data_IF_028656976840
#
_entry.id   IF_028656976840
#
_cell.length_a   1.000
_cell.length_b   1.000
_cell.length_c   1.000
_cell.angle_alpha   90.00
_cell.angle_beta   90.00
_cell.angle_gamma   90.00
#
_symmetry.space_group_name_H-M   'P 1'
#
loop_
_entity.id
_entity.type
_entity.pdbx_description
1 polymer ?
#
# COMPACT_ATOMS: atom_id res chain seq x y z
N UNK A 1 -13.84 -2.12 14.98
CA UNK A 1 -14.53 -2.37 13.75
C UNK A 1 -13.84 -1.99 12.62
N UNK A 2 -13.69 -2.59 11.38
CA UNK A 2 -13.17 -1.83 10.44
C UNK A 2 -14.06 -0.85 9.54
N UNK A 3 -13.91 0.05 9.93
CA UNK A 3 -14.59 1.38 8.99
C UNK A 3 -15.13 0.92 7.71
N UNK A 4 -16.13 0.92 7.93
CA UNK A 4 -16.74 0.18 6.06
C UNK A 4 -16.17 1.31 5.28
N UNK A 5 -15.62 0.89 4.17
CA UNK A 5 -14.89 1.59 3.25
C UNK A 5 -15.47 0.79 1.65
N UNK A 6 -15.56 1.17 0.53
CA UNK A 6 -16.11 0.61 -0.45
C UNK A 6 -14.74 1.08 -1.70
N UNK A 7 -14.56 -0.52 -1.95
CA UNK A 7 -14.17 -0.33 -3.25
C UNK A 7 -14.40 -0.29 -4.55
N UNK A 8 -14.57 0.52 -5.32
CA UNK A 8 -14.94 0.83 -6.57
C UNK A 8 -13.95 0.44 -7.98
N UNK A 9 -14.19 0.05 -8.69
CA UNK A 9 -13.93 -0.68 -10.14
C UNK A 9 -13.88 0.52 -11.09
N UNK A 10 -13.26 1.13 -11.58
CA UNK A 10 -13.47 2.15 -12.78
C UNK A 10 -12.61 2.05 -14.13
N UNK A 11 -13.37 1.99 -15.02
CA UNK A 11 -12.98 1.66 -16.25
C UNK A 11 -12.92 3.33 -16.96
N UNK A 12 -13.35 4.09 -17.04
CA UNK A 12 -13.55 5.42 -17.68
C UNK A 12 -13.45 6.10 -16.15
N UNK A 13 -12.75 7.44 -16.69
CA UNK A 13 -12.57 8.71 -16.18
C UNK A 13 -11.43 9.25 -16.54
N UNK A 14 -11.00 10.25 -15.83
CA UNK A 14 -9.48 11.13 -16.26
C UNK A 14 -8.45 10.85 -14.96
N UNK A 15 -8.00 9.90 -15.25
CA UNK A 15 -6.88 9.09 -14.42
C UNK A 15 -5.88 9.90 -14.62
N UNK A 16 -5.09 10.50 -13.60
CA UNK A 16 -3.82 11.15 -14.70
C UNK A 16 -2.58 9.85 -14.51
N UNK A 17 -1.96 10.11 -15.55
CA UNK A 17 -0.70 9.31 -16.33
C UNK A 17 -0.06 8.19 -15.14
N UNK A 18 0.10 7.06 -14.98
CA UNK A 18 0.79 6.53 -13.74
C UNK A 18 0.12 6.21 -12.56
N UNK A 19 -1.35 6.74 -12.47
CA UNK A 19 -1.93 6.28 -11.54
C UNK A 19 -2.93 5.16 -11.24
N UNK A 20 -2.60 4.22 -10.90
CA UNK A 20 -3.48 3.05 -10.62
C UNK A 20 -4.62 2.33 -9.66
N UNK A 21 -4.34 3.36 -8.67
CA UNK A 21 -5.66 3.55 -7.76
C UNK A 21 -5.62 4.59 -6.57
N UNK A 22 -6.30 4.72 -6.01
CA UNK A 22 -6.65 6.03 -5.02
C UNK A 22 -7.64 5.89 -4.72
N UNK A 23 -7.51 6.53 -3.05
CA UNK A 23 -8.51 6.64 -2.01
C UNK A 23 -9.00 8.03 -1.18
N UNK A 24 -10.36 7.69 -1.17
CA UNK A 24 -10.73 9.08 -0.39
C UNK A 24 -11.43 8.83 0.97
N UNK A 25 -10.71 9.30 1.87
CA UNK A 25 -10.56 9.40 3.31
C UNK A 25 -11.78 10.33 3.97
N UNK A 26 -12.63 9.84 4.67
CA UNK A 26 -13.86 11.01 5.25
C UNK A 26 -15.11 10.20 5.88
N UNK A 27 -16.19 10.23 5.72
CA UNK A 27 -17.45 9.58 6.23
C UNK A 27 -17.47 8.51 5.69
N UNK A 28 -17.10 8.53 4.08
CA UNK A 28 -17.03 7.29 3.36
C UNK A 28 -15.84 6.87 3.20
N UNK A 29 -15.38 5.87 3.07
CA UNK A 29 -14.05 5.48 2.94
C UNK A 29 -14.11 4.97 1.16
N UNK A 30 -13.72 5.66 0.25
CA UNK A 30 -13.78 5.10 -1.21
C UNK A 30 -12.22 5.00 -1.80
N UNK A 31 -11.90 3.57 -2.81
CA UNK A 31 -11.06 3.19 -3.13
C UNK A 31 -11.44 3.11 -4.41
N UNK A 32 -11.07 3.39 -5.59
CA UNK A 32 -10.32 3.60 -6.26
C UNK A 32 -9.52 2.82 -7.37
N UNK A 33 -9.91 1.76 -8.12
CA UNK A 33 -9.09 0.82 -9.29
C UNK A 33 -9.03 0.98 -10.37
N UNK A 34 -7.55 0.75 -11.00
CA UNK A 34 -7.39 0.74 -12.73
C UNK A 34 -8.02 -1.01 -12.85
N UNK A 35 -8.47 -1.57 -13.91
CA UNK A 35 -7.92 -2.80 -14.13
C UNK A 35 -6.64 -3.14 -14.86
N UNK A 36 -6.14 -3.97 -14.43
CA UNK A 36 -4.46 -4.55 -14.15
C UNK A 36 -4.22 -5.62 -13.92
N UNK A 37 -3.02 -6.29 -14.36
CA UNK A 37 -2.77 -7.72 -14.08
C UNK A 37 -3.12 -7.82 -12.50
N UNK A 38 -3.16 -9.49 -12.55
CA UNK A 38 -3.40 -9.60 -10.85
C UNK A 38 -2.90 -9.09 -9.68
N UNK A 39 -1.97 -9.57 -9.74
CA UNK A 39 -0.61 -9.13 -8.80
C UNK A 39 -0.76 -7.35 -8.77
N UNK A 40 -0.52 -6.66 -9.79
CA UNK A 40 -0.72 -5.58 -9.55
C UNK A 40 -1.76 -4.61 -8.88
N UNK A 41 -2.77 -5.39 -9.24
CA UNK A 41 -4.19 -5.11 -8.59
C UNK A 41 -4.33 -5.13 -6.98
N UNK A 42 -3.96 -6.78 -6.69
CA UNK A 42 -3.44 -6.72 -5.10
C UNK A 42 -3.20 -5.85 -4.62
N UNK A 43 -1.85 -5.58 -5.10
CA UNK A 43 -1.19 -4.42 -4.06
C UNK A 43 -1.46 -3.34 -4.41
N UNK A 44 -2.72 -2.42 -5.46
CA UNK A 44 -3.01 -1.50 -5.46
C UNK A 44 -4.02 -1.57 -4.69
N UNK A 45 -4.86 -2.48 -4.18
CA UNK A 45 -5.64 -2.09 -3.48
C UNK A 45 -5.06 -2.48 -2.00
N UNK A 46 -4.34 -3.14 -1.74
CA UNK A 46 -3.82 -3.20 -0.29
C UNK A 46 -3.06 -1.98 0.08
N UNK A 47 -2.70 -1.04 -1.00
CA UNK A 47 -2.15 0.11 -0.88
C UNK A 47 -3.02 0.85 -0.39
N UNK A 48 -4.24 0.86 -1.15
CA UNK A 48 -5.34 2.09 -0.89
C UNK A 48 -5.95 1.61 0.38
N UNK A 49 -6.18 0.32 0.81
CA UNK A 49 -6.67 0.18 1.75
C UNK A 49 -6.15 0.63 2.99
N UNK A 50 -4.54 0.36 3.16
CA UNK A 50 -3.23 1.31 4.00
C UNK A 50 -3.51 2.47 3.99
N UNK A 51 -3.66 3.14 2.97
CA UNK A 51 -4.53 4.94 3.69
C UNK A 51 -5.97 5.01 4.06
N UNK A 52 -6.71 4.09 4.40
CA UNK A 52 -7.99 4.04 4.71
C UNK A 52 -8.24 3.38 5.84
N UNK A 53 -7.69 2.45 6.48
CA UNK A 53 -7.63 1.80 7.82
C UNK A 53 -7.11 2.37 9.04
N UNK A 54 -6.60 3.53 8.69
CA UNK A 54 -6.14 4.37 9.92
C UNK A 54 -6.40 6.03 9.28
N UNK A 55 -5.77 6.71 10.69
CA UNK A 55 -5.90 8.31 9.88
C UNK A 55 -4.90 8.31 9.39
N UNK A 56 -5.14 9.21 8.12
CA UNK A 56 -3.99 10.13 7.34
C UNK A 56 -2.87 10.54 8.17
N UNK A 57 -1.63 10.52 7.54
CA UNK A 57 -0.12 10.60 8.49
C UNK A 57 -0.10 12.11 7.61
N UNK A 58 0.61 13.33 8.94
CA UNK A 58 0.22 14.74 8.65
C UNK A 58 1.58 14.43 7.41
N UNK A 59 2.68 13.58 7.42
CA UNK A 59 4.30 13.72 6.67
C UNK A 59 3.16 12.69 5.79
N UNK A 60 3.60 13.66 4.06
CA UNK A 60 2.71 12.52 3.22
C UNK A 60 3.87 11.43 2.49
N UNK A 61 5.12 11.24 2.77
CA UNK A 61 6.14 10.12 2.01
C UNK A 61 5.99 8.84 3.72
N UNK A 62 5.41 9.57 4.88
CA UNK A 62 5.03 8.25 6.19
C UNK A 62 3.80 7.80 5.59
N UNK A 63 2.89 8.64 5.17
CA UNK A 63 1.66 7.77 4.93
C UNK A 63 1.81 6.75 3.81
N UNK A 64 2.44 7.57 2.66
CA UNK A 64 2.49 6.45 1.40
C UNK A 64 3.74 5.34 2.26
N UNK A 65 4.23 5.57 2.71
CA UNK A 65 5.41 4.33 3.69
C UNK A 65 4.07 2.93 4.42
N UNK A 66 3.51 4.10 5.12
CA UNK A 66 2.44 3.31 5.91
C UNK A 66 1.84 2.33 4.64
N UNK A 67 0.91 2.63 3.81
CA UNK A 67 0.45 2.27 2.88
C UNK A 67 1.32 1.20 1.92
N UNK A 68 2.41 1.18 2.09
CA UNK A 68 3.30 0.32 1.29
C UNK A 68 3.61 -0.62 1.98
N UNK A 69 3.72 -0.60 3.40
CA UNK A 69 4.31 -1.46 4.73
C UNK A 69 2.62 -2.74 4.55
N UNK A 70 1.67 -1.67 4.71
CA UNK A 70 0.43 -2.86 4.57
C UNK A 70 0.02 -3.50 3.34
N UNK A 71 -0.02 -3.08 2.37
CA UNK A 71 0.11 -3.67 0.87
C UNK A 71 0.89 -5.12 0.47
N UNK A 72 2.23 -4.82 1.82
CA UNK A 72 2.98 -6.01 1.42
C UNK A 72 2.45 -6.63 2.53
N UNK A 73 1.81 -6.56 3.46
CA UNK A 73 1.64 -7.53 4.45
C UNK A 73 0.73 -8.21 3.98
N UNK A 74 -0.51 -7.91 3.31
CA UNK A 74 -2.00 -8.31 2.57
C UNK A 74 -1.42 -9.25 1.53
N UNK A 75 -0.53 -8.59 0.71
CA UNK A 75 -0.05 -9.57 -0.30
C UNK A 75 0.27 -10.94 0.00
N UNK A 76 1.54 -11.05 0.84
CA UNK A 76 1.83 -11.68 1.89
C UNK A 76 1.24 -12.53 2.23
N UNK A 77 -0.14 -12.23 3.02
CA UNK A 77 -1.42 -13.24 3.78
C UNK A 77 -1.90 -13.81 2.92
N UNK A 78 -2.53 -12.89 1.43
CA UNK A 78 -2.93 -13.46 0.53
C UNK A 78 -2.72 -14.43 0.07
N UNK A 79 -1.31 -14.54 -0.17
CA UNK A 79 -0.41 -15.56 -0.66
C UNK A 79 -0.56 -16.88 -0.19
N UNK A 80 0.09 -16.35 1.25
CA UNK A 80 0.29 -17.93 2.04
C UNK A 80 -0.99 -18.22 2.74
N UNK A 81 -2.30 -17.69 2.44
CA UNK A 81 -3.21 -18.68 2.63
C UNK A 81 -4.35 -19.11 1.64
N UNK A 82 -3.81 -18.43 0.24
CA UNK A 82 -4.57 -18.99 -1.04
C UNK A 82 -5.96 -17.93 -0.85
N UNK A 83 -6.07 -16.92 -0.76
CA UNK A 83 -6.89 -16.55 -0.55
C UNK A 83 -7.52 -16.28 -1.46
N UNK A 84 -9.39 -16.88 -2.06
CA UNK A 84 -9.54 -16.83 -3.37
C UNK A 84 -9.06 -17.59 -4.15
N UNK A 85 -8.46 -18.50 -3.99
CA UNK A 85 -7.46 -19.32 -5.00
C UNK A 85 -6.64 -18.34 -5.64
N UNK A 86 -5.85 -17.48 -5.48
CA UNK A 86 -4.88 -15.95 -5.93
C UNK A 86 -3.82 -16.27 -5.69
N UNK A 87 -3.30 -17.25 -5.03
CA UNK A 87 -1.82 -17.84 -4.27
C UNK A 87 -1.32 -17.56 -4.88
N UNK A 88 -1.35 -18.06 -6.20
CA UNK A 88 -0.48 -18.64 -7.44
C UNK A 88 -0.17 -17.45 -8.66
N UNK A 89 -1.22 -16.67 -8.44
CA UNK A 89 -0.76 -15.26 -9.09
C UNK A 89 -0.49 -14.12 -8.45
N UNK A 90 0.26 -14.52 -7.16
CA UNK A 90 1.01 -13.36 -6.74
C UNK A 90 2.28 -13.57 -6.42
N UNK A 91 3.33 -13.12 -7.16
CA UNK A 91 4.84 -13.23 -7.33
C UNK A 91 5.41 -13.12 -5.75
N UNK A 92 6.48 -14.05 -5.53
CA UNK A 92 7.01 -14.15 -4.54
C UNK A 92 7.82 -12.51 -4.53
N UNK A 93 8.58 -11.80 -5.38
CA UNK A 93 8.94 -10.30 -4.87
C UNK A 93 7.97 -9.47 -5.05
N UNK A 94 6.39 -9.84 -5.10
CA UNK A 94 5.32 -8.73 -5.87
C UNK A 94 5.35 -7.87 -6.92
N UNK A 95 6.78 -8.03 -7.39
CA UNK A 95 6.91 -7.32 -9.18
C UNK A 95 6.22 -6.22 -8.74
N UNK A 96 6.19 -5.04 -7.61
CA UNK A 96 5.75 -3.75 -7.75
C UNK A 96 7.11 -2.75 -8.20
N UNK A 97 6.08 -1.80 -9.16
CA UNK A 97 6.86 -0.80 -9.82
C UNK A 97 5.92 0.40 -9.58
N UNK A 98 6.91 1.10 -8.00
CA UNK A 98 5.89 2.58 -7.50
C UNK A 98 6.62 3.65 -8.84
N UNK A 99 5.19 4.47 -8.94
CA UNK A 99 5.45 5.37 -9.88
C UNK A 99 7.18 6.76 -9.17
N UNK A 100 7.59 6.92 -10.29
CA UNK A 100 8.91 7.43 -10.08
C UNK A 100 8.81 9.00 -9.88
N UNK A 101 8.07 9.22 -8.82
CA UNK A 101 7.60 10.62 -8.42
C UNK A 101 7.73 11.69 -7.51
N UNK A 102 9.10 11.01 -6.79
CA UNK A 102 9.82 11.45 -5.43
C UNK A 102 9.04 11.24 -4.08
N UNK A 103 7.73 10.80 -4.52
CA UNK A 103 7.15 10.34 -3.16
C UNK A 103 6.61 9.00 -3.25
N UNK A 104 6.37 8.13 -4.33
CA UNK A 104 5.81 6.92 -4.16
C UNK A 104 7.29 5.92 -4.19
N UNK A 105 8.22 6.23 -5.43
CA UNK A 105 9.11 5.29 -5.26
C UNK A 105 10.28 5.27 -3.67
N UNK A 106 10.62 6.84 -3.47
CA UNK A 106 11.20 6.93 -2.29
C UNK A 106 10.47 6.25 -1.10
N UNK A 107 9.43 6.23 -0.86
CA UNK A 107 7.99 6.05 0.17
C UNK A 107 8.30 4.51 0.16
N UNK A 108 8.07 4.14 -1.11
CA UNK A 108 8.56 2.60 -1.12
C UNK A 108 9.88 1.60 -1.06
N UNK A 109 10.37 2.49 -1.60
CA UNK A 109 12.29 1.99 -1.39
C UNK A 109 12.74 1.92 -0.16
N UNK A 110 12.29 2.98 1.08
CA UNK A 110 12.26 3.21 2.42
C UNK A 110 11.90 1.70 2.86
N UNK A 111 10.54 1.58 2.71
CA UNK A 111 9.96 0.00 3.29
C UNK A 111 10.49 -1.34 2.68
N UNK A 112 10.72 -1.15 1.16
CA UNK A 112 11.75 -2.63 0.78
C UNK A 112 12.84 -2.67 1.94
N UNK A 113 14.01 -1.44 1.83
CA UNK A 113 14.97 -1.50 2.64
C UNK A 113 15.21 -1.94 3.92
N UNK A 114 13.82 -1.35 4.64
CA UNK A 114 13.64 -1.79 5.89
C UNK A 114 13.23 -3.26 6.04
N UNK A 115 12.61 -3.93 5.18
CA UNK A 115 12.33 -5.31 5.12
C UNK A 115 13.51 -5.52 4.77
N UNK A 116 14.14 -5.55 3.99
CA UNK A 116 15.70 -6.45 3.55
C UNK A 116 16.85 -6.01 4.64
N UNK A 117 16.63 -5.40 5.81
CA UNK A 117 17.47 -5.46 7.25
C UNK A 117 16.40 -6.21 8.37
N UNK A 118 15.49 -7.04 7.59
CA UNK A 118 14.68 -7.81 8.66
C UNK A 118 13.68 -7.70 9.73
N UNK A 119 13.22 -6.26 9.15
CA UNK A 119 11.88 -5.88 9.57
C UNK A 119 10.62 -6.18 9.48
N UNK A 120 9.42 -6.66 9.99
CA UNK A 120 8.72 -6.98 9.83
C UNK A 120 7.38 -6.11 8.58
N UNK A 121 6.68 -6.24 7.92
CA UNK A 121 5.62 -4.67 7.14
C UNK A 121 5.33 -4.82 7.88
N UNK A 122 3.98 -5.40 9.10
CA UNK A 122 3.21 -5.14 9.94
C UNK A 122 3.99 -4.25 11.09
N UNK A 123 4.76 -4.42 11.86
CA UNK A 123 5.69 -3.35 12.46
C UNK A 123 6.47 -2.32 11.81
N UNK A 124 6.41 -2.26 10.65
CA UNK A 124 6.77 -0.93 9.91
C UNK A 124 5.13 -0.45 10.05
N UNK A 125 4.29 -0.43 9.50
CA UNK A 125 3.56 -0.07 9.25
C UNK A 125 2.97 0.18 11.17
N UNK A 126 2.99 0.05 12.03
CA UNK A 126 2.56 0.54 13.36
C UNK A 126 3.41 1.85 13.81
N UNK A 127 4.87 1.29 13.13
CA UNK A 127 5.71 2.28 14.18
C UNK A 127 5.81 3.64 13.55
N UNK A 128 5.33 3.45 12.04
CA UNK A 128 4.51 4.86 11.01
C UNK A 128 3.80 5.31 12.14
N UNK A 129 2.66 4.77 11.85
CA UNK A 129 1.20 5.15 12.74
C UNK A 129 1.31 6.12 14.11
N UNK A 130 2.45 4.95 15.00
CA UNK A 130 2.57 5.20 16.15
C UNK A 130 3.88 6.70 16.18
N UNK A 131 4.26 7.19 14.86
CA UNK A 131 5.07 8.25 14.98
C UNK A 131 6.67 8.00 15.32
N UNK A 132 6.99 6.71 15.80
CA UNK A 132 7.77 5.92 16.40
C UNK A 132 9.64 5.85 15.18
N UNK A 133 8.67 6.51 14.03
CA UNK A 133 10.00 5.87 12.80
C UNK A 133 9.63 7.04 11.59
N UNK A 134 9.81 7.23 10.50
CA UNK A 134 9.60 8.45 9.76
C UNK A 134 10.54 8.10 8.33
N UNK A 135 10.54 8.06 7.50
CA UNK A 135 10.97 8.09 6.09
C UNK A 135 12.00 8.99 6.22
N UNK A 136 12.36 9.87 6.96
CA UNK A 136 13.08 10.72 6.63
C UNK A 136 14.48 10.49 8.04
N UNK A 137 13.72 9.68 8.93
CA UNK A 137 14.68 8.92 9.60
C UNK A 137 16.29 8.82 9.34
N UNK A 138 17.31 9.52 9.98
CA UNK A 138 18.78 8.69 9.98
C UNK A 138 18.98 7.69 10.23
N UNK A 139 18.78 6.81 9.40
CA UNK A 139 19.47 5.63 9.62
C UNK A 139 20.28 4.82 9.22
N UNK A 140 21.52 5.01 10.51
CA UNK A 140 22.70 4.93 10.79
C UNK A 140 23.24 3.18 10.64
#
# INVERSE_FOLDING_TARGET
>A
PLNDFQIVHSQFGAWSRGILGFSISGKRKLIFVKENNMDELLMVIGHEIGHVLTETLPNRHDEEAKAFAFSIEWAKTMKKHNVGNLGASIKDDFGFNPAKNGLHDISFGFVDFMIKRGRKALQLHDDLIKRYLSVFDRIY
#
